data_IF_244923381405
#
_entry.id   IF_244923381405
#
_cell.length_a   1.000
_cell.length_b   1.000
_cell.length_c   1.000
_cell.angle_alpha   90.00
_cell.angle_beta   90.00
_cell.angle_gamma   90.00
#
_symmetry.space_group_name_H-M   'P 1'
#
loop_
_entity.id
_entity.type
_entity.pdbx_description
1 polymer ?
#
# COMPACT_ATOMS: atom_id res chain seq x y z
N UNK A 1 -7.06 -20.98 -6.48
CA UNK A 1 -5.72 -21.29 -7.15
C UNK A 1 -5.11 -21.54 -7.78
N UNK A 2 -5.83 -22.03 -9.31
CA UNK A 2 -5.43 -22.29 -10.51
C UNK A 2 -5.59 -20.62 -10.95
N UNK A 3 -6.55 -20.38 -10.59
CA UNK A 3 -6.97 -18.63 -10.82
C UNK A 3 -5.44 -17.40 -10.93
N UNK A 4 -5.26 -17.84 -9.22
CA UNK A 4 -4.30 -16.82 -8.90
C UNK A 4 -3.07 -17.19 -9.45
N UNK A 5 -2.69 -18.58 -9.66
CA UNK A 5 -1.59 -18.78 -10.20
C UNK A 5 -1.34 -18.23 -11.74
N UNK A 6 -2.50 -18.15 -12.45
CA UNK A 6 -2.46 -17.95 -13.60
C UNK A 6 -2.07 -16.29 -13.64
N UNK A 7 -2.73 -15.53 -12.79
CA UNK A 7 -2.81 -14.09 -12.48
C UNK A 7 -1.10 -13.89 -12.60
N UNK A 8 -0.85 -14.08 -11.51
CA UNK A 8 0.64 -14.49 -11.44
C UNK A 8 1.63 -14.85 -12.28
N UNK A 9 0.91 -15.56 -13.42
CA UNK A 9 2.06 -16.42 -14.30
C UNK A 9 1.64 -15.47 -15.68
N UNK A 10 0.80 -14.44 -15.49
CA UNK A 10 0.68 -13.55 -16.75
C UNK A 10 1.72 -12.20 -16.44
N UNK A 11 2.51 -11.99 -15.38
CA UNK A 11 3.23 -10.63 -14.58
C UNK A 11 4.02 -11.22 -15.16
N UNK A 12 4.79 -12.64 -15.35
CA UNK A 12 6.27 -13.16 -15.80
C UNK A 12 6.36 -12.50 -17.54
N UNK A 13 4.92 -12.45 -17.94
CA UNK A 13 4.85 -12.37 -19.39
C UNK A 13 4.54 -11.34 -20.20
N UNK A 14 4.29 -9.95 -19.16
CA UNK A 14 4.05 -8.76 -19.73
C UNK A 14 5.75 -8.58 -20.80
N UNK A 15 4.91 -7.95 -22.04
CA UNK A 15 5.67 -7.02 -22.80
C UNK A 15 5.39 -5.74 -22.33
N UNK A 16 6.31 -4.69 -22.70
CA UNK A 16 6.29 -3.42 -22.79
C UNK A 16 5.45 -2.62 -24.39
N UNK A 17 3.34 -2.43 -24.03
CA UNK A 17 3.46 -1.76 -25.04
C UNK A 17 2.15 -2.70 -25.27
N UNK A 18 1.63 -3.54 -24.50
CA UNK A 18 0.32 -3.79 -25.10
C UNK A 18 -1.09 -2.45 -24.22
N UNK A 19 -1.64 -2.44 -25.13
CA UNK A 19 -2.53 -1.40 -25.29
C UNK A 19 -3.56 -1.62 -24.10
N UNK A 20 -4.09 -0.60 -23.39
CA UNK A 20 -5.48 -1.50 -22.24
C UNK A 20 -6.45 -1.72 -23.23
N UNK A 21 -6.95 -2.57 -23.45
CA UNK A 21 -8.26 -2.93 -24.41
C UNK A 21 -9.59 -2.39 -23.59
N UNK A 22 -10.70 -2.08 -24.88
CA UNK A 22 -11.80 -1.53 -25.02
C UNK A 22 -12.82 -1.64 -23.60
N UNK A 23 -13.73 -0.95 -23.02
CA UNK A 23 -14.85 -0.41 -21.98
C UNK A 23 -14.65 -1.69 -21.52
N UNK A 24 -15.13 -2.85 -21.55
CA UNK A 24 -15.05 -3.71 -20.77
C UNK A 24 -14.17 -4.64 -19.74
N UNK A 25 -12.90 -4.27 -20.72
CA UNK A 25 -11.55 -4.31 -19.61
C UNK A 25 -11.28 -2.78 -18.61
N UNK A 26 -11.95 -1.99 -18.44
CA UNK A 26 -12.10 -1.13 -17.63
C UNK A 26 -12.53 -1.17 -17.00
N UNK A 27 -13.93 -1.71 -16.71
CA UNK A 27 -15.18 -2.53 -15.91
C UNK A 27 -14.54 -3.35 -14.46
N UNK A 28 -13.65 -4.71 -15.55
CA UNK A 28 -13.35 -5.55 -15.06
C UNK A 28 -11.55 -4.72 -13.99
N UNK A 29 -11.19 -3.87 -14.48
CA UNK A 29 -10.15 -3.84 -13.79
C UNK A 29 -10.19 -2.36 -12.83
N UNK A 30 -11.37 -1.74 -12.93
CA UNK A 30 -12.16 -1.21 -11.38
C UNK A 30 -12.89 -2.52 -10.48
N UNK A 31 -13.37 -3.33 -10.68
CA UNK A 31 -13.63 -4.16 -9.81
C UNK A 31 -12.47 -5.09 -8.67
N UNK A 32 -11.55 -5.57 -10.10
CA UNK A 32 -10.37 -5.94 -9.33
C UNK A 32 -9.69 -4.60 -8.30
N UNK A 33 -9.31 -3.26 -8.37
CA UNK A 33 -8.70 -2.92 -7.68
C UNK A 33 -9.74 -2.62 -6.51
N UNK A 34 -11.30 -2.46 -6.40
CA UNK A 34 -12.14 -2.91 -5.20
C UNK A 34 -11.76 -3.39 -4.15
N UNK A 35 -11.84 -4.93 -4.76
CA UNK A 35 -11.28 -6.42 -4.14
C UNK A 35 -10.15 -6.01 -3.73
N UNK A 36 -9.48 -5.55 -4.55
CA UNK A 36 -7.92 -5.39 -3.80
C UNK A 36 -7.28 -4.82 -2.62
N UNK A 37 -8.57 -3.12 -2.79
CA UNK A 37 -8.35 -2.52 -1.61
C UNK A 37 -9.42 -3.03 -0.37
N UNK A 38 -10.63 -3.85 -0.34
CA UNK A 38 -10.94 -4.76 0.44
C UNK A 38 -10.16 -5.22 1.40
N UNK A 39 -9.31 -6.39 0.50
CA UNK A 39 -8.41 -7.36 0.94
C UNK A 39 -7.51 -6.54 1.65
N UNK A 40 -6.95 -5.24 0.82
CA UNK A 40 -5.61 -4.67 2.14
C UNK A 40 -6.06 -3.95 3.44
N UNK A 41 -7.29 -3.70 3.53
CA UNK A 41 -8.21 -3.04 4.61
C UNK A 41 -8.50 -4.10 5.60
N UNK A 42 -8.97 -5.52 5.15
CA UNK A 42 -8.73 -6.91 5.67
C UNK A 42 -7.59 -6.97 6.66
N UNK A 43 -6.52 -7.24 5.71
CA UNK A 43 -5.47 -7.53 6.24
C UNK A 43 -4.98 -5.86 7.35
N UNK A 44 -4.93 -5.28 7.07
CA UNK A 44 -4.95 -3.85 7.64
C UNK A 44 -5.29 -4.27 9.73
N UNK A 45 -7.15 -4.63 9.21
CA UNK A 45 -8.31 -5.10 10.54
C UNK A 45 -6.98 -6.06 11.12
N UNK A 46 -6.44 -7.21 10.60
CA UNK A 46 -5.39 -8.14 11.33
C UNK A 46 -4.67 -7.48 11.82
N UNK A 47 -3.95 -6.66 11.18
CA UNK A 47 -2.52 -6.45 11.71
C UNK A 47 -3.03 -5.50 13.26
N UNK A 48 -3.97 -4.65 12.90
CA UNK A 48 -4.77 -3.97 13.95
C UNK A 48 -4.72 -4.99 15.38
N UNK A 49 -6.07 -5.71 14.86
CA UNK A 49 -5.72 -7.15 16.11
C UNK A 49 -5.13 -7.53 16.75
N UNK A 50 -4.09 -8.27 15.68
CA UNK A 50 -2.48 -8.73 16.34
C UNK A 50 -1.74 -7.60 17.02
N UNK A 51 -1.60 -6.22 16.64
CA UNK A 51 -0.83 -5.24 17.74
C UNK A 51 -1.35 -5.22 18.46
N UNK A 52 -2.42 -5.79 19.03
CA UNK A 52 -3.45 -5.38 20.35
C UNK A 52 -2.58 -5.93 21.30
N UNK A 53 -1.87 -7.59 20.97
CA UNK A 53 -1.18 -8.34 21.76
C UNK A 53 -0.31 -8.58 21.53
N UNK A 54 0.62 -8.66 20.39
CA UNK A 54 1.72 -8.73 19.78
C UNK A 54 2.28 -7.52 19.66
N UNK A 55 4.14 -7.91 19.83
CA UNK A 55 4.72 -6.35 18.91
C UNK A 55 4.50 -6.31 17.20
N UNK A 56 4.52 -5.04 16.99
CA UNK A 56 4.67 -4.82 15.72
C UNK A 56 5.71 -5.71 15.19
N UNK A 57 6.82 -5.66 15.29
CA UNK A 57 7.38 -6.19 14.58
C UNK A 57 7.27 -7.46 14.17
N UNK A 58 6.94 -8.56 15.09
CA UNK A 58 6.51 -10.15 14.69
C UNK A 58 4.90 -9.99 14.08
N UNK A 59 3.98 -8.89 14.26
CA UNK A 59 3.21 -8.80 12.79
C UNK A 59 3.86 -8.93 11.64
N UNK A 60 4.45 -7.76 11.36
CA UNK A 60 5.26 -7.46 10.00
C UNK A 60 6.28 -8.80 9.78
N UNK A 61 6.87 -9.09 10.69
CA UNK A 61 7.81 -10.39 10.11
C UNK A 61 6.55 -11.37 9.95
N UNK A 62 5.38 -11.79 10.48
CA UNK A 62 4.43 -12.98 10.28
C UNK A 62 3.96 -12.45 8.43
N UNK A 63 3.61 -11.15 8.37
CA UNK A 63 3.11 -10.66 6.63
C UNK A 63 4.19 -11.27 5.94
N UNK A 64 5.54 -11.44 6.10
CA UNK A 64 6.51 -10.88 4.79
C UNK A 64 6.64 -12.61 4.73
N UNK A 65 6.85 -13.31 5.86
CA UNK A 65 7.02 -14.76 5.94
C UNK A 65 5.84 -15.58 5.21
N UNK A 66 4.64 -15.53 5.32
CA UNK A 66 3.45 -15.88 4.91
C UNK A 66 3.60 -15.42 3.17
N UNK A 67 3.47 -13.99 3.08
CA UNK A 67 4.13 -13.59 1.59
C UNK A 67 4.65 -14.72 1.04
N UNK A 68 6.23 -14.76 1.28
CA UNK A 68 7.23 -16.04 0.82
C UNK A 68 6.66 -16.72 0.99
N UNK A 69 6.13 -17.39 1.51
CA UNK A 69 5.91 -18.95 1.81
C UNK A 69 4.77 -18.92 0.89
N UNK A 70 3.50 -18.08 0.36
CA UNK A 70 2.80 -17.99 -0.92
C UNK A 70 3.11 -18.14 -2.26
N UNK A 71 4.21 -17.42 -1.98
CA UNK A 71 4.66 -17.18 -3.33
C UNK A 71 5.35 -17.93 -3.96
N UNK A 72 6.54 -19.18 -2.84
CA UNK A 72 7.33 -20.47 -2.91
C UNK A 72 6.51 -21.20 -2.99
N UNK A 73 4.97 -21.60 -2.55
CA UNK A 73 4.00 -22.55 -3.54
C UNK A 73 3.13 -22.15 -4.63
N UNK A 74 3.16 -21.24 -4.78
CA UNK A 74 2.74 -20.82 -6.55
C UNK A 74 3.77 -20.72 -7.63
N UNK A 75 5.10 -20.22 -7.18
CA UNK A 75 6.28 -20.28 -8.46
C UNK A 75 6.67 -21.28 -7.94
N UNK A 76 6.88 -21.81 -7.22
CA UNK A 76 7.51 -23.59 -6.90
C UNK A 76 8.95 -23.01 -7.40
N UNK A 77 9.26 -24.02 -8.94
CA UNK A 77 10.80 -24.33 -9.49
C UNK A 77 11.61 -22.90 -9.96
N UNK A 78 10.22 -21.56 -10.49
CA UNK A 78 10.56 -20.48 -11.09
C UNK A 78 11.25 -19.32 -10.10
N UNK A 79 11.43 -19.84 -8.80
CA UNK A 79 11.79 -18.77 -7.48
C UNK A 79 13.24 -18.43 -8.18
N UNK A 80 14.52 -19.37 -8.67
CA UNK A 80 15.49 -18.77 -8.81
C UNK A 80 15.65 -18.05 -9.90
N UNK A 81 14.51 -17.93 -10.86
CA UNK A 81 14.69 -17.30 -12.28
C UNK A 81 13.79 -16.16 -11.67
N UNK A 82 13.04 -15.49 -10.60
CA UNK A 82 12.72 -14.49 -10.15
C UNK A 82 13.39 -13.90 -9.57
N UNK A 83 14.45 -13.79 -8.83
CA UNK A 83 15.29 -13.56 -7.62
C UNK A 83 16.19 -12.81 -8.23
N UNK A 84 16.81 -13.48 -10.03
CA UNK A 84 17.66 -12.24 -10.67
C UNK A 84 17.16 -11.10 -11.01
N UNK A 85 17.73 -9.86 -10.55
CA UNK A 85 17.38 -8.87 -10.49
C UNK A 85 18.73 -7.95 -11.85
N UNK A 86 18.67 -7.25 -12.69
CA UNK A 86 18.93 -6.52 -13.28
C UNK A 86 19.64 -5.21 -12.20
N UNK A 87 19.09 -5.09 -11.02
CA UNK A 87 19.02 -3.65 -10.61
C UNK A 87 19.11 -3.76 -9.14
N UNK A 88 19.79 -5.19 -8.81
CA UNK A 88 19.73 -5.28 -6.98
C UNK A 88 19.75 -4.47 -5.87
N UNK A 89 20.50 -3.41 -6.19
CA UNK A 89 20.56 -2.43 -4.86
C UNK A 89 19.28 -1.20 -5.14
N UNK A 90 18.45 -1.26 -6.60
CA UNK A 90 17.18 -0.49 -6.75
C UNK A 90 16.70 -1.25 -5.63
N UNK A 91 16.39 -2.70 -5.97
CA UNK A 91 15.39 -3.30 -5.72
C UNK A 91 15.71 -3.79 -3.88
N UNK A 92 16.59 -3.91 -3.63
CA UNK A 92 16.60 -3.56 -1.97
C UNK A 92 16.84 -2.50 -1.51
N UNK A 93 16.97 -1.02 -2.32
CA UNK A 93 16.18 0.01 -1.67
C UNK A 93 14.79 0.43 -1.33
N UNK A 94 14.20 -0.37 -2.76
CA UNK A 94 13.05 -0.67 -2.77
C UNK A 94 12.30 -1.42 -1.64
N UNK A 95 12.71 -2.35 -1.16
CA UNK A 95 12.42 -3.52 0.00
C UNK A 95 12.46 -2.85 1.42
N UNK A 96 13.59 -2.00 1.37
CA UNK A 96 13.20 -1.33 2.83
C UNK A 96 12.74 -0.34 3.04
N UNK A 97 12.51 0.67 2.08
CA UNK A 97 11.30 1.68 1.97
C UNK A 97 9.60 0.97 2.14
N UNK A 98 9.41 0.11 1.73
CA UNK A 98 8.26 -0.77 1.65
C UNK A 98 8.15 -1.47 3.13
N UNK A 99 9.45 -2.46 3.53
CA UNK A 99 9.19 -2.34 4.84
C UNK A 99 9.30 -1.44 5.68
N UNK A 100 9.95 -0.24 6.00
CA UNK A 100 9.81 0.96 6.93
C UNK A 100 8.24 1.58 6.95
N UNK A 101 7.64 1.52 5.77
CA UNK A 101 6.19 2.22 5.52
C UNK A 101 5.76 1.16 6.25
N UNK A 102 5.60 -0.17 5.96
CA UNK A 102 4.48 -1.31 6.75
C UNK A 102 4.79 -1.01 8.18
N UNK A 103 5.81 -1.19 8.50
CA UNK A 103 6.49 -1.46 9.86
C UNK A 103 5.78 -0.21 10.72
N UNK A 104 6.07 1.00 10.71
CA UNK A 104 5.65 2.29 10.76
C UNK A 104 4.21 2.32 11.06
N UNK A 105 3.49 1.99 10.05
CA UNK A 105 1.73 1.82 9.95
C UNK A 105 1.31 1.02 10.79
N UNK A 106 1.44 -0.59 10.74
CA UNK A 106 1.31 -1.67 11.81
C UNK A 106 1.77 -1.10 12.98
N UNK A 107 2.73 -0.20 13.43
CA UNK A 107 3.06 0.29 14.99
C UNK A 107 1.99 1.23 15.24
N UNK A 108 1.87 1.62 13.86
CA UNK A 108 0.75 2.94 14.70
C UNK A 108 -0.58 2.71 14.96
N UNK A 109 -1.32 1.67 14.25
CA UNK A 109 -2.12 0.69 14.45
C UNK A 109 -2.56 0.42 16.05
N UNK A 110 -1.09 0.02 16.94
CA UNK A 110 -1.30 0.04 18.33
C UNK A 110 -1.83 1.20 19.33
N UNK A 111 -1.68 2.59 18.53
CA UNK A 111 -2.14 3.62 19.39
C UNK A 111 -3.35 4.08 18.88
N UNK A 112 -3.58 4.19 17.62
CA UNK A 112 -4.37 5.38 16.59
C UNK A 112 -5.34 4.38 15.85
N UNK A 113 -6.64 5.40 15.84
CA UNK A 113 -7.79 4.30 14.99
C UNK A 113 -7.40 3.58 13.78
N UNK A 114 -8.12 2.55 12.82
CA UNK A 114 -7.89 2.26 11.41
C UNK A 114 -7.93 2.84 10.63
N UNK A 115 -8.68 3.77 10.77
CA UNK A 115 -9.53 5.03 9.73
C UNK A 115 -8.80 6.01 9.92
N UNK A 116 -7.99 6.32 11.07
CA UNK A 116 -6.87 7.28 11.16
C UNK A 116 -5.69 7.31 10.70
N UNK A 117 -5.34 6.05 11.23
CA UNK A 117 -4.00 5.60 10.44
C UNK A 117 -4.33 5.63 8.66
N UNK A 118 -5.02 4.87 8.41
CA UNK A 118 -5.26 5.20 6.78
C UNK A 118 -5.71 6.55 6.00
N UNK A 119 -6.87 7.39 6.65
CA UNK A 119 -6.28 8.83 6.19
C UNK A 119 -4.75 9.16 5.95
N UNK A 120 -4.23 9.37 7.06
CA UNK A 120 -2.70 9.87 7.13
C UNK A 120 -1.74 9.72 5.93
N UNK A 121 -2.33 7.98 5.44
CA UNK A 121 -1.47 7.34 5.01
C UNK A 121 -2.25 7.39 3.29
N UNK A 122 -3.41 7.77 3.00
CA UNK A 122 -3.99 8.50 1.75
C UNK A 122 -3.40 9.43 1.46
N UNK A 123 -2.50 10.16 2.29
CA UNK A 123 -1.44 11.52 1.24
C UNK A 123 -0.60 10.61 0.51
N UNK A 124 -0.67 9.59 0.28
CA UNK A 124 0.53 9.15 -0.79
C UNK A 124 0.94 9.69 -1.64
N UNK A 125 -0.60 9.82 -2.95
CA UNK A 125 -0.56 10.11 -4.03
C UNK A 125 0.30 11.67 -4.44
N UNK A 126 -0.48 12.18 -3.60
CA UNK A 126 0.23 13.64 -3.36
C UNK A 126 1.60 13.60 -2.89
N UNK A 127 2.05 12.90 -2.01
CA UNK A 127 3.76 12.68 -1.38
C UNK A 127 4.06 12.23 -2.96
N UNK A 128 3.66 10.98 -3.85
CA UNK A 128 4.41 10.41 -4.54
C UNK A 128 4.43 11.78 -5.67
N UNK A 129 3.77 12.39 -6.11
CA UNK A 129 3.41 13.86 -6.89
C UNK A 129 4.58 14.33 -6.58
N UNK A 130 4.94 14.72 -5.49
CA UNK A 130 5.96 16.19 -5.21
C UNK A 130 7.12 15.26 -4.87
N UNK A 131 7.29 14.23 -5.02
CA UNK A 131 8.52 13.39 -4.71
C UNK A 131 9.16 13.23 -6.56
N UNK A 132 7.83 13.09 -7.30
CA UNK A 132 8.08 12.97 -9.09
C UNK A 132 8.95 14.39 -9.78
N UNK A 133 7.89 15.14 -8.77
CA UNK A 133 8.84 16.72 -9.37
C UNK A 133 10.42 17.06 -8.78
N UNK A 134 10.23 16.69 -7.57
CA UNK A 134 11.68 16.94 -6.90
C UNK A 134 12.81 16.11 -7.25
N UNK A 135 12.49 14.77 -7.24
CA UNK A 135 13.53 14.07 -7.56
C UNK A 135 13.71 13.01 -9.28
N UNK A 136 12.55 13.54 -10.04
CA UNK A 136 12.45 13.20 -11.75
C UNK A 136 12.23 14.16 -12.17
N UNK A 137 12.08 15.41 -11.57
CA UNK A 137 12.39 16.94 -12.62
C UNK A 137 11.10 16.76 -13.64
N UNK A 138 10.37 16.17 -12.70
CA UNK A 138 8.44 17.13 -13.32
C UNK A 138 8.19 18.10 -13.10
N UNK A 139 7.82 18.73 -13.90
CA UNK A 139 7.51 20.27 -13.98
C UNK A 139 5.74 20.57 -13.19
N UNK A 140 5.65 21.20 -11.95
CA UNK A 140 4.28 20.51 -11.10
C UNK A 140 3.83 22.42 -11.50
N UNK A 141 2.96 22.30 -12.27
CA UNK A 141 2.15 23.86 -11.97
C UNK A 141 1.69 24.66 -10.84
N UNK A 142 1.25 25.11 -10.57
CA UNK A 142 0.92 25.93 -9.02
C UNK A 142 -0.60 25.19 -8.28
N UNK A 143 -1.63 24.86 -9.24
CA UNK A 143 -2.81 23.86 -8.93
C UNK A 143 -2.62 22.94 -8.51
N UNK A 144 -1.16 22.03 -8.85
CA UNK A 144 -0.99 21.21 -8.43
C UNK A 144 -0.21 20.95 -7.05
N UNK A 145 0.25 22.31 -6.68
CA UNK A 145 0.99 22.26 -5.37
C UNK A 145 0.25 23.04 -4.60
N UNK A 146 -1.38 23.49 -4.65
CA UNK A 146 -1.99 23.91 -4.14
C UNK A 146 -2.86 22.61 -3.65
N UNK A 147 -3.04 21.53 -4.34
CA UNK A 147 -3.61 19.98 -4.47
C UNK A 147 -3.02 19.58 -3.02
N UNK A 148 -1.43 19.81 -3.16
CA UNK A 148 -0.35 19.25 -2.01
C UNK A 148 -0.27 19.42 -0.59
N UNK A 149 -0.60 21.19 -0.91
CA UNK A 149 -1.06 21.59 0.17
C UNK A 149 -2.37 21.56 1.18
N UNK A 150 -3.26 21.15 0.04
CA UNK A 150 -4.40 20.81 0.78
C UNK A 150 -4.61 19.33 1.19
N UNK A 151 -3.85 18.50 0.53
CA UNK A 151 -4.01 17.32 1.12
C UNK A 151 -2.71 17.55 2.73
N UNK A 152 -1.69 17.95 2.82
CA UNK A 152 -0.72 17.84 4.20
C UNK A 152 -1.49 18.55 4.52
N UNK A 153 -2.57 19.50 4.59
CA UNK A 153 -3.55 20.36 5.71
C UNK A 153 -4.46 19.47 6.36
N UNK A 154 -5.20 18.69 5.05
CA UNK A 154 -6.30 17.37 5.45
C UNK A 154 -5.44 16.44 6.79
N UNK A 155 -4.04 16.60 6.42
CA UNK A 155 -3.40 15.59 7.68
C UNK A 155 -3.10 15.60 8.55
N UNK A 156 -2.55 16.98 8.72
CA UNK A 156 -2.47 17.91 10.07
C UNK A 156 -4.17 18.24 10.87
N UNK A 157 -5.24 17.96 10.09
CA UNK A 157 -6.38 18.25 10.80
C UNK A 157 -6.53 16.82 11.09
N UNK A 158 -6.09 15.70 10.63
CA UNK A 158 -6.45 14.79 11.21
C UNK A 158 -5.35 14.18 12.62
N UNK A 159 -4.03 14.78 12.46
CA UNK A 159 -3.02 14.38 13.26
C UNK A 159 -3.33 15.20 14.29
N UNK A 160 -3.79 16.64 14.46
CA UNK A 160 -4.16 17.38 15.66
C UNK A 160 -3.18 17.90 16.79
N UNK A 161 -1.57 18.27 15.80
CA UNK A 161 -0.57 18.57 16.65
C UNK A 161 -1.18 19.63 17.51
N UNK A 162 -1.28 19.29 18.94
CA UNK A 162 -0.93 20.68 19.83
C UNK A 162 -2.18 20.73 20.64
N UNK A 163 -3.27 19.96 20.39
CA UNK A 163 -4.55 20.02 20.80
C UNK A 163 -5.38 19.21 21.94
N UNK A 164 -4.01 18.56 22.71
CA UNK A 164 -4.69 18.18 24.34
C UNK A 164 -4.75 16.87 23.27
N UNK A 165 -5.00 16.38 22.37
CA UNK A 165 -5.63 15.06 22.00
C UNK A 165 -4.30 14.32 21.16
N UNK A 166 -3.56 15.11 21.31
CA UNK A 166 -2.63 14.65 19.96
C UNK A 166 -1.43 13.51 20.84
N UNK A 167 -1.83 12.83 19.92
CA UNK A 167 -0.69 11.56 20.09
C UNK A 167 0.18 11.41 19.31
N UNK A 168 1.32 11.30 19.48
CA UNK A 168 2.84 11.48 18.82
C UNK A 168 2.87 9.88 17.28
N UNK A 169 1.89 9.09 18.07
CA UNK A 169 1.95 8.01 17.07
C UNK A 169 1.25 8.18 15.92
N UNK A 170 0.59 9.45 15.65
CA UNK A 170 0.24 9.84 14.39
C UNK A 170 0.68 10.16 13.68
N UNK A 171 2.13 10.54 13.90
CA UNK A 171 3.11 10.72 13.00
C UNK A 171 3.92 9.30 12.29
N UNK A 172 3.54 8.21 12.90
CA UNK A 172 3.96 7.08 12.59
C UNK A 172 3.33 6.41 10.55
N UNK A 173 2.18 6.84 10.93
CA UNK A 173 1.69 6.25 9.33
C UNK A 173 1.98 7.92 8.67
N UNK A 174 1.88 9.04 8.58
CA UNK A 174 2.65 10.13 8.11
C UNK A 174 4.33 9.81 7.67
N UNK A 175 5.25 9.31 8.48
CA UNK A 175 6.28 9.33 8.00
C UNK A 175 6.67 7.45 7.13
N UNK A 176 5.28 6.86 7.28
CA UNK A 176 4.87 5.55 6.30
C UNK A 176 4.36 5.93 5.22
N UNK A 177 3.71 7.29 4.99
CA UNK A 177 3.39 7.80 3.93
C UNK A 177 4.62 8.26 2.53
N UNK A 178 5.82 8.86 3.43
CA UNK A 178 7.14 9.30 2.93
C UNK A 178 7.77 8.34 2.23
N UNK A 179 7.96 6.97 3.14
CA UNK A 179 8.62 6.11 2.80
C UNK A 179 7.77 5.12 1.91
N UNK A 180 6.42 4.99 1.73
CA UNK A 180 5.65 4.42 0.88
C UNK A 180 5.96 5.57 -0.79
N UNK A 181 5.42 6.74 -0.73
CA UNK A 181 6.37 7.23 -1.90
C UNK A 181 7.28 7.06 -2.28
N UNK A 182 8.54 7.26 -1.64
CA UNK A 182 10.13 6.54 -2.09
C UNK A 182 9.91 5.33 -2.47
N UNK A 183 9.49 4.54 -2.06
CA UNK A 183 9.18 2.75 -2.74
C UNK A 183 8.46 2.93 -4.05
N UNK A 184 7.34 3.96 -4.21
CA UNK A 184 6.57 4.12 -5.50
C UNK A 184 7.87 4.92 -6.65
N UNK A 185 8.48 5.75 -6.03
CA UNK A 185 9.39 6.34 -6.91
C UNK A 185 10.93 5.70 -7.62
N UNK A 186 11.32 4.81 -6.71
CA UNK A 186 12.42 3.61 -6.58
C UNK A 186 11.58 2.86 -7.74
N UNK A 187 10.27 2.55 -7.09
CA UNK A 187 9.59 1.22 -8.52
C UNK A 187 9.36 1.71 -9.88
N UNK A 188 9.18 3.15 -9.95
CA UNK A 188 9.28 3.65 -11.24
C UNK A 188 10.96 3.51 -11.67
N UNK A 189 12.10 4.09 -11.08
CA UNK A 189 12.86 3.77 -11.75
C UNK A 189 13.71 2.14 -11.75
N UNK A 190 13.12 1.17 -11.35
CA UNK A 190 13.45 -0.26 -11.74
C UNK A 190 12.28 -0.47 -12.92
N UNK A 191 12.86 -0.23 -14.24
CA UNK A 191 12.17 -0.48 -15.40
C UNK A 191 12.37 -2.14 -15.97
N UNK A 192 13.56 -2.24 -15.87
CA UNK A 192 14.29 -3.70 -16.54
C UNK A 192 13.41 -4.78 -15.90
N UNK A 193 13.15 -4.72 -14.76
CA UNK A 193 12.50 -6.59 -14.21
C UNK A 193 11.31 -6.38 -13.89
N UNK A 194 10.94 -7.49 -14.12
CA UNK A 194 10.01 -8.01 -14.07
C UNK A 194 8.64 -7.50 -12.65
N UNK A 195 7.45 -7.29 -12.58
CA UNK A 195 6.70 -7.09 -11.02
C UNK A 195 6.91 -7.72 -10.46
N UNK A 196 6.59 -9.47 -10.72
CA UNK A 196 6.83 -10.76 -10.17
C UNK A 196 8.03 -10.54 -9.35
N UNK A 197 9.47 -10.35 -10.10
CA UNK A 197 10.91 -10.03 -9.53
C UNK A 197 10.97 -9.20 -8.04
N UNK A 198 10.02 -7.82 -8.74
CA UNK A 198 10.12 -6.86 -7.64
C UNK A 198 9.08 -7.26 -6.08
N UNK A 199 8.23 -8.20 -6.52
CA UNK A 199 7.36 -8.65 -5.13
C UNK A 199 7.85 -9.59 -4.50
N UNK A 200 9.15 -10.38 -5.32
CA UNK A 200 9.77 -11.45 -4.76
C UNK A 200 10.80 -10.92 -3.83
N UNK A 201 11.58 -9.67 -4.39
CA UNK A 201 12.50 -9.44 -3.70
C UNK A 201 11.98 -8.40 -2.32
N UNK A 202 10.75 -7.55 -2.39
CA UNK A 202 10.11 -7.37 -1.20
C UNK A 202 9.68 -7.99 -0.27
N UNK A 203 9.31 -9.39 -0.83
CA UNK A 203 8.98 -9.91 0.46
C UNK A 203 10.26 -11.06 1.03
N UNK A 204 11.02 -11.42 0.31
CA UNK A 204 12.32 -12.21 0.62
C UNK A 204 13.08 -11.50 1.73
N UNK A 205 13.12 -9.97 0.80
CA UNK A 205 14.00 -9.09 1.91
C UNK A 205 13.44 -8.98 3.03
N UNK A 206 12.20 -8.46 3.05
CA UNK A 206 11.28 -8.30 4.06
C UNK A 206 11.40 -9.44 5.34
N UNK A 207 11.47 -10.61 4.97
CA UNK A 207 10.87 -11.79 5.30
C UNK A 207 12.39 -11.94 6.12
N UNK A 208 13.94 -11.69 5.30
CA UNK A 208 14.96 -11.95 5.66
C UNK A 208 15.39 -10.97 6.82
N UNK A 209 15.20 -9.47 6.57
CA UNK A 209 15.94 -8.17 7.40
C UNK A 209 14.78 -8.75 8.67
N UNK A 210 13.03 -8.92 8.68
CA UNK A 210 12.67 -8.75 9.84
C UNK A 210 12.72 -10.22 10.98
N UNK A 211 13.25 -11.44 10.12
CA UNK A 211 14.13 -12.63 11.23
C UNK A 211 14.90 -12.18 11.81
N UNK A 212 15.59 -11.23 11.54
CA UNK A 212 17.00 -10.60 12.25
C UNK A 212 16.33 -9.75 13.27
N UNK A 213 14.97 -9.58 13.62
CA UNK A 213 14.92 -8.30 14.41
C UNK A 213 13.58 -9.18 14.94
N UNK A 214 12.93 -9.88 14.41
CA UNK A 214 11.92 -10.49 15.44
C UNK A 214 12.25 -11.12 16.90
N UNK A 215 13.45 -11.64 17.08
CA UNK A 215 13.76 -12.62 18.05
C UNK A 215 13.35 -11.76 19.41
N UNK A 216 14.19 -10.45 18.95
CA UNK A 216 14.26 -9.49 20.24
C UNK A 216 13.01 -9.37 20.47
N UNK A 217 11.52 -9.23 20.10
CA UNK A 217 10.55 -9.26 20.43
C UNK A 217 9.67 -9.87 20.69
N UNK A 218 10.04 -11.43 20.23
CA UNK A 218 8.86 -12.63 20.37
C UNK A 218 8.25 -12.46 21.40
N UNK A 219 6.71 -13.06 21.19
CA UNK A 219 5.90 -13.36 21.90
C UNK A 219 5.42 -14.72 21.45
N UNK A 220 4.78 -15.73 22.36
CA UNK A 220 4.16 -17.30 22.07
C UNK A 220 3.15 -17.12 21.00
N UNK A 221 2.61 -17.27 20.14
CA UNK A 221 1.70 -16.80 19.82
C UNK A 221 0.31 -18.07 20.37
N UNK A 222 -0.26 -17.10 20.64
CA UNK A 222 -1.47 -17.91 21.17
C UNK A 222 -2.43 -19.24 19.87
N UNK A 223 -2.86 -20.14 20.30
CA UNK A 223 -3.49 -21.19 19.09
C UNK A 223 -4.47 -20.25 18.34
N UNK A 224 -5.24 -19.28 19.22
CA UNK A 224 -6.32 -18.96 18.63
C UNK A 224 -6.10 -17.64 17.09
N UNK A 225 -4.65 -17.18 17.41
CA UNK A 225 -4.77 -16.11 16.83
C UNK A 225 -3.71 -16.32 15.58
N UNK A 226 -3.32 -17.93 15.45
CA UNK A 226 -2.49 -18.18 14.24
C UNK A 226 -3.29 -18.19 12.78
N UNK A 227 -4.74 -18.34 12.89
CA UNK A 227 -5.24 -18.33 11.56
C UNK A 227 -5.30 -16.54 11.47
N UNK A 228 -5.34 -15.54 12.24
CA UNK A 228 -4.97 -14.13 12.13
C UNK A 228 -3.78 -13.55 10.72
N UNK A 229 -2.84 -14.08 12.10
CA UNK A 229 -1.12 -14.32 11.28
C UNK A 229 -1.01 -15.05 9.83
N UNK A 230 -2.20 -15.69 9.50
CA UNK A 230 -2.09 -16.79 8.32
C UNK A 230 -3.13 -15.87 7.44
N UNK A 231 -3.83 -15.25 8.00
CA UNK A 231 -5.20 -14.38 7.34
C UNK A 231 -4.20 -12.83 6.83
N UNK A 232 -3.89 -12.61 7.84
CA UNK A 232 -2.87 -11.39 7.61
C UNK A 232 -1.83 -11.42 6.18
N UNK A 233 -1.37 -12.43 6.02
CA UNK A 233 -0.19 -12.51 4.89
C UNK A 233 -1.27 -13.06 3.51
N UNK A 234 -1.72 -13.97 3.64
CA UNK A 234 -2.77 -14.24 3.01
C UNK A 234 -3.79 -13.18 2.29
N UNK A 235 -4.35 -12.60 3.06
CA UNK A 235 -5.30 -10.99 2.28
C UNK A 235 -3.91 -9.79 2.01
N UNK A 236 -2.79 -9.88 2.52
CA UNK A 236 -1.58 -8.77 1.47
C UNK A 236 -1.42 -9.78 0.34
N UNK A 237 -0.93 -10.99 0.18
CA UNK A 237 -0.67 -11.37 -1.24
C UNK A 237 -2.03 -11.70 -1.94
N UNK A 238 -2.96 -11.67 -1.91
CA UNK A 238 -4.20 -11.36 -3.05
C UNK A 238 -4.36 -10.11 -2.94
N UNK A 239 -4.86 -9.10 -1.96
CA UNK A 239 -4.56 -7.82 -2.72
C UNK A 239 -3.16 -7.46 -3.51
N UNK A 240 -2.24 -7.51 -3.23
CA UNK A 240 -1.15 -7.47 -4.28
C UNK A 240 -1.32 -7.98 -5.24
N UNK A 241 -1.96 -9.04 -5.65
CA UNK A 241 -1.74 -9.69 -6.87
C UNK A 241 -3.15 -9.02 -7.72
N UNK A 242 -4.35 -8.62 -7.13
CA UNK A 242 -5.62 -8.23 -7.34
C UNK A 242 -5.10 -6.85 -7.85
N UNK A 243 -4.52 -6.10 -7.47
CA UNK A 243 -3.83 -4.16 -7.66
C UNK A 243 -2.89 -4.69 -8.97
N UNK A 244 -2.05 -5.80 -8.99
CA UNK A 244 -1.06 -5.93 -10.06
C UNK A 244 -2.38 -5.88 -11.35
N UNK A 245 -3.06 -7.04 -11.13
CA UNK A 245 -3.61 -7.38 -12.22
C UNK A 245 -4.98 -6.24 -12.70
N UNK A 246 -5.12 -5.60 -11.85
CA UNK A 246 -5.90 -4.11 -11.95
C UNK A 246 -5.32 -3.38 -13.11
N UNK A 247 -3.83 -3.04 -12.40
CA UNK A 247 -3.06 -2.00 -13.62
C UNK A 247 -2.63 -2.72 -14.35
N UNK A 248 -3.04 -4.19 -15.21
CA UNK A 248 -2.42 -4.70 -16.18
C UNK A 248 -3.40 -4.46 -17.10
N UNK A 249 -4.64 -4.22 -16.79
CA UNK A 249 -5.84 -4.50 -17.70
C UNK A 249 -6.55 -3.09 -17.90
N UNK A 250 -6.67 -2.02 -17.17
CA UNK A 250 -6.69 -0.39 -16.86
C UNK A 250 -5.91 0.71 -16.67
N UNK A 251 -6.30 1.70 -16.80
CA UNK A 251 -5.20 2.56 -17.07
C UNK A 251 -5.03 3.21 -15.58
N UNK A 252 -3.93 3.04 -14.97
CA UNK A 252 -3.84 4.28 -13.92
C UNK A 252 -5.13 4.95 -13.67
N UNK A 253 -4.81 6.10 -14.18
CA UNK A 253 -5.78 6.88 -14.17
C UNK A 253 -7.69 6.52 -14.15
N UNK A 254 -7.69 5.33 -14.75
CA UNK A 254 -9.13 5.28 -14.36
C UNK A 254 -9.53 4.54 -12.59
N UNK A 255 -8.30 3.94 -12.49
CA UNK A 255 -8.33 3.54 -11.48
C UNK A 255 -7.86 4.12 -9.91
N UNK A 256 -7.32 5.15 -10.19
CA UNK A 256 -6.97 5.95 -8.85
C UNK A 256 -8.25 6.48 -7.86
N UNK A 257 -8.97 6.57 -8.79
CA UNK A 257 -10.01 7.19 -7.64
C UNK A 257 -10.63 6.39 -6.91
N UNK A 258 -10.34 5.01 -7.15
CA UNK A 258 -11.41 3.66 -6.58
C UNK A 258 -10.18 3.16 -5.47
N UNK A 259 -9.05 3.71 -5.28
CA UNK A 259 -7.92 3.75 -4.10
C UNK A 259 -8.81 4.31 -2.68
N UNK A 260 -9.17 5.41 -3.07
CA UNK A 260 -9.90 6.05 -1.40
C UNK A 260 -10.98 4.93 -0.86
N UNK A 261 -11.82 4.02 -1.36
CA UNK A 261 -12.76 3.73 -0.83
C UNK A 261 -12.07 2.51 -0.12
N UNK A 262 -10.83 2.34 0.07
CA UNK A 262 -10.33 1.97 1.69
C UNK A 262 -10.53 2.58 2.64
N UNK A 263 -10.42 4.16 2.60
CA UNK A 263 -11.06 4.60 3.86
C UNK A 263 -12.61 4.36 4.01
N UNK A 264 -12.99 4.15 3.46
CA UNK A 264 -14.95 3.57 3.89
C UNK A 264 -14.65 2.45 4.53
N UNK A 265 -14.07 1.34 3.63
CA UNK A 265 -13.36 0.04 4.50
C UNK A 265 -13.02 0.00 5.89
N UNK A 266 -11.74 0.94 5.75
CA UNK A 266 -11.03 0.91 7.31
C UNK A 266 -12.17 1.61 8.38
N UNK A 267 -12.96 2.79 8.04
CA UNK A 267 -13.90 3.23 8.88
C UNK A 267 -15.13 2.04 9.40
N UNK A 268 -15.32 1.24 8.56
CA UNK A 268 -16.27 -0.03 8.20
C UNK A 268 -15.31 -0.73 9.76
N UNK A 269 -14.29 -1.67 9.24
CA UNK A 269 -13.54 -2.62 10.05
C UNK A 269 -13.51 -1.90 11.15
N UNK A 270 -13.06 -0.20 11.66
CA UNK A 270 -12.71 0.10 12.62
C UNK A 270 -13.76 0.51 13.85
N UNK A 271 -14.72 0.30 13.26
CA UNK A 271 -16.46 -0.01 13.69
C UNK A 271 -17.23 -1.33 14.27
N UNK A 272 -17.01 -2.16 13.22
CA UNK A 272 -17.27 -3.73 12.93
C UNK A 272 -16.68 -4.67 14.13
N UNK A 273 -15.39 -4.41 14.17
CA UNK A 273 -14.19 -5.67 14.48
C UNK A 273 -13.61 -4.79 16.20
N UNK A 274 -13.37 -3.03 15.93
CA UNK A 274 -12.94 -2.54 17.09
C UNK A 274 -13.73 -1.58 18.14
N UNK A 275 -14.54 -1.13 17.79
CA UNK A 275 -15.75 0.04 18.27
C UNK A 275 -15.55 1.04 17.87
N UNK A 276 -14.67 1.25 17.13
CA UNK A 276 -13.58 2.90 16.54
C UNK A 276 -14.46 3.50 15.53
N UNK A 277 -15.46 4.61 16.05
CA UNK A 277 -15.88 5.07 14.80
C UNK A 277 -14.96 6.47 14.70
N UNK A 278 -14.72 6.92 13.03
CA UNK A 278 -13.54 7.91 13.06
C UNK A 278 -14.71 9.27 13.62
N UNK A 279 -13.74 10.14 13.91
CA UNK A 279 -14.35 11.43 14.43
C UNK A 279 -14.57 12.31 13.91
N UNK A 280 -15.10 13.67 13.95
CA UNK A 280 -15.48 14.76 12.95
C UNK A 280 -14.62 15.06 12.32
N UNK A 281 -13.46 15.66 13.13
CA UNK A 281 -11.79 15.84 12.56
C UNK A 281 -11.15 14.81 12.00
N UNK A 282 -11.15 13.32 11.79
CA UNK A 282 -10.41 12.50 11.31
C UNK A 282 -11.63 12.48 9.87
N UNK A 283 -13.05 12.41 10.17
CA UNK A 283 -13.53 12.91 8.80
C UNK A 283 -13.28 13.65 7.90
N UNK A 284 -13.37 15.18 8.58
CA UNK A 284 -13.10 16.42 7.76
C UNK A 284 -11.58 15.87 7.46
N UNK A 285 -10.63 15.64 7.94
CA UNK A 285 -9.01 15.61 6.78
C UNK A 285 -9.28 14.69 6.37
N UNK A 286 -10.02 13.61 6.21
CA UNK A 286 -9.74 12.51 4.99
C UNK A 286 -10.31 13.06 4.38
N UNK A 287 -11.96 13.93 4.26
CA UNK A 287 -12.51 14.51 3.07
C UNK A 287 -11.42 15.35 2.75
N UNK A 288 -10.80 16.22 3.41
CA UNK A 288 -9.75 16.97 2.12
C UNK A 288 -8.94 16.20 1.85
N UNK A 289 -8.08 14.98 2.47
CA UNK A 289 -7.11 14.62 1.28
C UNK A 289 -7.84 14.14 -0.37
N UNK A 290 -8.86 13.16 0.14
CA UNK A 290 -9.63 12.41 -0.63
C UNK A 290 -10.20 13.85 -1.70
N UNK A 291 -10.34 15.08 -1.63
CA UNK A 291 -10.66 15.70 -2.13
C UNK A 291 -9.52 16.30 -3.42
N UNK A 292 -8.24 16.95 -2.02
CA UNK A 292 -7.32 16.64 -3.09
C UNK A 292 -6.79 15.95 -3.88
N UNK A 293 -6.72 14.94 -3.53
CA UNK A 293 -6.08 13.85 -4.02
C UNK A 293 -7.20 13.74 -5.95
N UNK A 294 -8.21 13.46 -5.41
CA UNK A 294 -9.40 13.60 -6.69
C UNK A 294 -9.07 14.37 -7.56
N UNK A 295 -9.10 16.10 -6.65
CA UNK A 295 -8.57 17.11 -7.90
C UNK A 295 -7.44 16.84 -8.94
N UNK A 296 -6.00 16.37 -7.90
CA UNK A 296 -5.24 16.33 -8.70
C UNK A 296 -5.52 15.33 -10.05
N UNK A 297 -5.58 14.25 -9.69
CA UNK A 297 -5.65 13.40 -10.49
C UNK A 297 -7.24 13.70 -11.73
N UNK A 298 -8.33 14.36 -11.58
CA UNK A 298 -8.83 14.62 -12.64
C UNK A 298 -8.02 15.38 -13.13
N UNK A 299 -7.06 16.92 -12.86
CA UNK A 299 -6.36 18.02 -13.58
C UNK A 299 -4.95 17.00 -14.34
N UNK A 300 -4.93 15.93 -14.12
CA UNK A 300 -3.55 15.28 -14.23
C UNK A 300 -4.38 14.52 -15.93
N UNK A 301 -5.83 13.74 -15.37
CA UNK A 301 -6.92 12.94 -16.61
C UNK A 301 -6.94 14.11 -17.65
N UNK A 302 -6.84 15.26 -17.37
CA UNK A 302 -7.31 16.63 -18.27
C UNK A 302 -6.62 17.14 -19.21
N UNK A 303 -5.20 17.01 -18.75
CA UNK A 303 -4.19 17.42 -19.43
C UNK A 303 -3.68 16.46 -20.81
N UNK A 304 -3.80 15.27 -19.70
CA UNK A 304 -3.49 13.85 -20.90
C UNK A 304 -4.18 14.03 -21.96
N UNK A 305 -5.19 14.58 -21.97
CA UNK A 305 -6.44 14.49 -23.27
C UNK A 305 -6.66 15.75 -23.64
N UNK A 306 -5.69 17.00 -23.60
CA UNK A 306 -5.69 18.13 -24.44
C UNK A 306 -3.80 17.90 -25.18
N UNK A 307 -3.05 16.94 -24.89
CA UNK A 307 -1.86 16.83 -25.41
C UNK A 307 -1.63 15.85 -26.49
N UNK A 308 -2.90 14.64 -26.71
CA UNK A 308 -3.31 13.86 -27.57
C UNK A 308 -4.22 13.88 -28.79
#
# INVERSE_FOLDING_TARGET
MRTLARAFALMGAQRPGAQPGGTGSQGTGILLICLAVLCFTLMDACAKHLTQDYHAAQVVWARFVVNVALLALLFRGRMPALIRSSQPGLQFGRALTQIASVALFFTSLQFIGLAEATAIMDTNPVLITLGAALFLGERIGLRRILGIGAALAGAMIVIRPGMGVFQPAALLPMIGAFTYAANALLTRMVRSDSIATSVLWSAVTGAILTSAVVPFFWQPIGTGDLWVFVALGVFGTISQALLIRAFTIAEAGVLAPFGYTGLVWAGLWGWLFFGQLPDNWTITGAAIIVGAGLYVWWREARAARMDG
#
